data_IF_969573600982
#
_entry.id   IF_969573600982
#
_cell.length_a   1.000
_cell.length_b   1.000
_cell.length_c   1.000
_cell.angle_alpha   90.00
_cell.angle_beta   90.00
_cell.angle_gamma   90.00
#
_symmetry.space_group_name_H-M   'P 1'
#
loop_
_entity.id
_entity.type
_entity.pdbx_description
1 polymer ?
#
# COMPACT_ATOMS: atom_id res chain seq x y z
N UNK A 1 16.78 -9.85 -7.61
CA UNK A 1 17.28 -8.58 -7.24
C UNK A 1 18.00 -7.59 -8.43
N UNK A 2 17.41 -7.38 -8.67
CA UNK A 2 18.45 -5.89 -9.49
C UNK A 2 19.61 -5.22 -8.55
N UNK A 3 20.85 -6.26 -8.58
CA UNK A 3 21.93 -5.27 -7.99
C UNK A 3 21.97 -3.94 -9.06
N UNK A 4 21.88 -2.79 -8.10
CA UNK A 4 22.44 -1.72 -8.96
C UNK A 4 23.44 -1.79 -9.63
N UNK A 5 23.67 -1.25 -10.70
CA UNK A 5 24.98 -1.48 -11.35
C UNK A 5 26.18 -0.95 -10.74
N UNK A 6 27.17 -1.57 -11.03
CA UNK A 6 28.97 -0.37 -10.54
C UNK A 6 28.61 1.13 -10.57
N UNK A 7 28.72 1.82 -9.06
CA UNK A 7 28.31 3.67 -9.35
C UNK A 7 27.00 3.76 -9.05
N UNK A 8 26.28 2.91 -8.41
CA UNK A 8 25.02 3.55 -7.95
C UNK A 8 24.60 3.51 -6.87
N UNK A 9 23.78 4.45 -6.12
CA UNK A 9 23.46 4.66 -4.57
C UNK A 9 22.41 4.39 -3.90
N UNK A 10 21.69 4.50 -4.56
CA UNK A 10 20.22 3.72 -4.65
C UNK A 10 19.46 2.51 -5.70
N UNK A 11 19.23 1.78 -4.64
CA UNK A 11 18.25 0.44 -5.50
C UNK A 11 16.82 0.44 -4.76
N UNK A 12 16.48 0.12 -5.65
CA UNK A 12 14.78 0.53 -5.48
C UNK A 12 14.37 -1.49 -5.35
N UNK A 13 13.52 -1.63 -4.04
CA UNK A 13 12.60 -2.68 -4.14
C UNK A 13 11.71 -2.80 -3.97
N UNK A 14 10.34 -3.99 -4.76
CA UNK A 14 9.05 -3.49 -5.07
C UNK A 14 8.51 -4.83 -4.10
N UNK A 15 9.11 -5.85 -3.37
CA UNK A 15 8.11 -6.97 -2.69
C UNK A 15 8.23 -6.78 -1.09
N UNK A 16 8.74 -5.82 -0.57
CA UNK A 16 8.18 -5.45 0.58
C UNK A 16 9.27 -6.48 1.78
N UNK A 17 10.70 -7.21 0.75
CA UNK A 17 11.70 -8.06 1.14
C UNK A 17 13.07 -6.96 1.60
N UNK A 18 13.35 -7.39 3.09
CA UNK A 18 14.62 -6.76 3.47
C UNK A 18 15.82 -7.36 2.86
N UNK A 19 16.21 -7.80 1.83
CA UNK A 19 17.54 -8.81 1.26
C UNK A 19 18.26 -8.54 2.33
N UNK A 20 18.73 -9.60 2.87
CA UNK A 20 20.13 -9.96 3.67
C UNK A 20 21.56 -8.83 3.08
N UNK A 21 22.00 -8.59 1.86
CA UNK A 21 22.76 -7.64 1.64
C UNK A 21 22.84 -6.16 1.93
N UNK A 22 21.13 -6.15 2.27
CA UNK A 22 20.85 -4.85 2.65
C UNK A 22 21.21 -4.60 3.60
N UNK A 23 21.04 -5.41 5.09
CA UNK A 23 21.13 -5.31 5.89
C UNK A 23 22.48 -5.56 6.48
N UNK A 24 23.29 -6.31 5.60
CA UNK A 24 24.74 -6.04 6.30
C UNK A 24 25.76 -5.17 5.79
N UNK A 25 25.05 -4.16 4.92
CA UNK A 25 25.85 -2.98 4.44
C UNK A 25 25.63 -1.60 5.38
N UNK A 26 26.26 -0.83 4.74
CA UNK A 26 26.53 1.03 4.84
C UNK A 26 25.23 1.45 3.92
N UNK A 27 23.96 1.27 4.37
CA UNK A 27 23.20 1.54 3.24
C UNK A 27 22.27 2.15 3.91
N UNK A 28 21.98 3.46 4.41
CA UNK A 28 20.53 3.85 4.51
C UNK A 28 18.83 2.88 3.93
N UNK A 29 17.81 2.69 4.64
CA UNK A 29 16.86 2.04 4.36
C UNK A 29 16.09 3.04 4.06
N UNK A 30 14.79 3.21 3.34
CA UNK A 30 13.11 3.91 3.27
C UNK A 30 12.24 3.28 2.73
N UNK A 31 11.52 2.73 3.80
CA UNK A 31 10.77 1.55 3.60
C UNK A 31 9.44 1.87 3.70
N UNK A 32 8.61 2.17 2.74
CA UNK A 32 7.17 2.47 2.29
C UNK A 32 6.61 1.53 2.91
N UNK A 33 5.44 2.07 4.05
CA UNK A 33 4.14 1.37 4.16
C UNK A 33 3.00 1.67 3.57
N UNK A 34 1.55 1.13 4.32
CA UNK A 34 0.57 1.64 3.52
C UNK A 34 -0.34 0.82 5.07
N UNK A 35 -1.63 1.54 5.16
CA UNK A 35 -2.82 0.88 5.93
C UNK A 35 -2.76 -0.33 5.81
N UNK A 36 -2.85 -1.63 6.51
CA UNK A 36 -2.98 -2.75 5.45
C UNK A 36 -4.05 -3.04 5.28
N UNK A 37 -5.38 -2.64 5.82
CA UNK A 37 -6.79 -2.37 5.62
C UNK A 37 -7.11 -1.86 4.29
N UNK A 38 -6.36 -0.76 4.07
CA UNK A 38 -6.50 -0.30 2.33
C UNK A 38 -5.87 -1.05 1.60
N UNK A 39 -4.59 -1.66 1.71
CA UNK A 39 -3.83 -2.85 1.05
C UNK A 39 -4.48 -3.57 0.09
N UNK A 40 -5.36 -4.14 0.90
CA UNK A 40 -6.57 -5.21 0.75
C UNK A 40 -7.48 -4.96 -0.50
N UNK A 41 -8.00 -3.57 -0.05
CA UNK A 41 -8.95 -2.90 -0.63
C UNK A 41 -8.34 -2.86 -2.18
N UNK A 42 -6.64 -2.32 -2.40
CA UNK A 42 -6.74 -1.62 -3.50
C UNK A 42 -6.00 -3.15 -4.27
N UNK A 43 -5.40 -3.69 -3.41
CA UNK A 43 -4.88 -5.46 -4.21
C UNK A 43 -6.03 -5.93 -4.95
N UNK A 44 -7.02 -5.93 -4.38
CA UNK A 44 -8.59 -7.29 -4.50
C UNK A 44 -8.93 -5.68 -6.09
N UNK A 45 -8.80 -4.63 -6.70
CA UNK A 45 -8.78 -3.94 -7.34
C UNK A 45 -7.84 -3.74 -8.49
N UNK A 46 -6.43 -3.53 -8.07
CA UNK A 46 -5.55 -3.41 -9.22
C UNK A 46 -5.53 -5.23 -9.37
N UNK A 47 -5.63 -6.49 -9.28
CA UNK A 47 -5.13 -7.62 -9.44
C UNK A 47 -6.18 -7.93 -10.24
N UNK A 48 -7.88 -7.10 -10.16
CA UNK A 48 -9.16 -7.45 -10.79
C UNK A 48 -8.75 -7.26 -12.44
N UNK A 49 -7.92 -6.03 -12.70
CA UNK A 49 -7.55 -5.52 -14.18
C UNK A 49 -6.07 -5.55 -14.47
N UNK A 50 -5.11 -5.56 -13.90
CA UNK A 50 -4.06 -5.57 -13.78
C UNK A 50 -3.47 -6.58 -14.86
N UNK A 51 -2.79 -6.58 -16.01
CA UNK A 51 -2.13 -7.31 -16.82
C UNK A 51 -0.73 -7.72 -16.67
N UNK A 52 -0.40 -7.88 -15.65
CA UNK A 52 1.04 -8.29 -14.58
C UNK A 52 1.03 -10.21 -15.03
N UNK A 53 2.25 -10.61 -16.15
CA UNK A 53 1.69 -11.70 -16.22
C UNK A 53 1.55 -12.70 -14.97
N UNK A 54 2.16 -12.32 -14.26
CA UNK A 54 2.30 -13.32 -12.78
C UNK A 54 0.36 -13.64 -12.39
N UNK A 55 -0.33 -12.44 -12.67
CA UNK A 55 -1.65 -12.60 -12.66
C UNK A 55 -2.76 -13.44 -13.36
N UNK A 56 -1.71 -13.93 -14.56
CA UNK A 56 -2.52 -14.48 -15.71
C UNK A 56 -2.01 -16.53 -15.61
N UNK A 57 -0.87 -16.20 -14.80
CA UNK A 57 -0.16 -17.62 -14.65
C UNK A 57 -1.38 -18.76 -14.10
N UNK A 58 -2.00 -19.90 -14.70
CA UNK A 58 -2.78 -20.38 -13.95
C UNK A 58 -2.31 -21.27 -13.18
N UNK A 59 -3.40 -21.49 -12.01
CA UNK A 59 -2.56 -22.30 -10.31
C UNK A 59 -3.34 -23.02 -10.24
N UNK A 60 -2.83 -24.18 -9.56
CA UNK A 60 -3.57 -25.68 -9.34
C UNK A 60 -4.37 -25.19 -8.40
N UNK A 61 -3.72 -24.81 -7.25
CA UNK A 61 -4.44 -24.20 -5.79
C UNK A 61 -5.98 -23.70 -6.25
N UNK A 62 -5.79 -23.08 -7.09
CA UNK A 62 -7.23 -22.48 -8.18
C UNK A 62 -8.16 -23.30 -9.08
N UNK A 63 -7.68 -24.66 -8.99
CA UNK A 63 -8.58 -25.85 -10.70
C UNK A 63 -8.05 -25.04 -11.55
N UNK A 64 -6.64 -24.99 -11.64
CA UNK A 64 -6.26 -24.56 -12.84
C UNK A 64 -5.96 -22.83 -13.62
N UNK A 65 -7.40 -22.13 -12.93
CA UNK A 65 -7.91 -20.66 -13.21
C UNK A 65 -6.76 -20.14 -12.68
N UNK A 66 -6.36 -18.91 -13.20
CA UNK A 66 -4.76 -17.67 -13.27
C UNK A 66 -5.81 -17.06 -11.94
N UNK A 67 -4.76 -16.21 -10.92
CA UNK A 67 -5.29 -15.38 -10.11
C UNK A 67 -6.18 -14.53 -10.39
N UNK A 68 -6.11 -13.83 -11.61
CA UNK A 68 -7.26 -12.77 -12.61
C UNK A 68 -7.89 -13.09 -12.48
N UNK A 69 -8.35 -14.21 -13.23
CA UNK A 69 -9.49 -15.31 -13.25
C UNK A 69 -10.49 -15.79 -11.72
N UNK A 70 -10.15 -16.40 -11.26
CA UNK A 70 -10.36 -16.36 -10.03
C UNK A 70 -10.99 -15.17 -9.01
N UNK A 71 -10.25 -13.96 -9.10
CA UNK A 71 -11.01 -13.07 -8.48
C UNK A 71 -11.94 -12.49 -9.30
N UNK A 72 -11.72 -12.63 -10.47
CA UNK A 72 -12.59 -11.60 -11.34
C UNK A 72 -14.11 -12.97 -11.30
N UNK A 73 -14.06 -14.50 -11.01
CA UNK A 73 -14.96 -14.58 -10.55
C UNK A 73 -16.03 -14.63 -9.51
N UNK A 74 -15.69 -13.88 -8.56
CA UNK A 74 -16.20 -13.53 -7.28
C UNK A 74 -16.71 -12.24 -7.56
N UNK A 75 -17.53 -11.90 -6.77
CA UNK A 75 -18.47 -10.64 -6.34
C UNK A 75 -17.37 -9.66 -6.11
N UNK A 76 -18.17 -8.38 -6.44
CA UNK A 76 -17.02 -7.29 -6.07
C UNK A 76 -17.21 -6.76 -4.72
N UNK A 77 -15.92 -6.41 -3.99
CA UNK A 77 -16.32 -6.15 -2.51
C UNK A 77 -15.76 -7.62 -1.67
N UNK A 78 -16.40 -7.61 -0.87
CA UNK A 78 -16.26 -8.81 0.34
C UNK A 78 -15.81 -9.90 -0.40
N UNK A 79 -16.21 -9.98 -1.57
CA UNK A 79 -15.74 -11.74 -1.23
C UNK A 79 -14.18 -11.37 -2.31
N UNK A 80 -13.82 -10.38 -2.75
CA UNK A 80 -12.86 -10.30 -3.22
C UNK A 80 -11.61 -9.44 -2.25
N UNK A 81 -12.65 -9.04 -1.24
CA UNK A 81 -11.53 -8.74 -0.33
C UNK A 81 -10.71 -9.56 0.89
N UNK A 82 -11.73 -10.28 1.00
CA UNK A 82 -11.82 -11.71 1.42
C UNK A 82 -10.71 -12.86 0.98
N UNK A 83 -10.78 -12.70 -0.53
CA UNK A 83 -10.02 -13.30 -1.43
C UNK A 83 -8.47 -12.89 -1.31
N UNK A 84 -8.63 -11.49 -1.52
CA UNK A 84 -7.28 -11.07 -1.54
C UNK A 84 -6.48 -11.14 -0.11
N UNK A 85 -7.19 -11.07 1.16
CA UNK A 85 -6.33 -10.91 2.42
C UNK A 85 -6.13 -12.31 2.67
N UNK A 86 -6.65 -13.81 1.76
CA UNK A 86 -6.25 -15.11 1.93
C UNK A 86 -5.17 -15.12 0.61
N UNK A 87 -4.88 -14.62 0.30
CA UNK A 87 -3.72 -14.42 -1.10
C UNK A 87 -2.77 -13.91 -0.78
N UNK A 88 -2.62 -12.96 -2.53
CA UNK A 88 -1.12 -11.70 -2.36
C UNK A 88 -1.39 -10.95 -1.11
N UNK A 89 -2.47 -10.42 -0.96
CA UNK A 89 -2.54 -9.33 -0.04
C UNK A 89 -2.08 -9.33 1.85
N UNK A 90 -2.49 -10.39 1.49
CA UNK A 90 -2.20 -11.13 3.05
C UNK A 90 -0.62 -11.72 3.17
N UNK A 91 0.03 -12.47 2.10
CA UNK A 91 1.27 -12.22 2.01
C UNK A 91 2.28 -10.85 1.97
N UNK A 92 1.55 -9.66 1.54
CA UNK A 92 2.29 -8.71 1.49
C UNK A 92 1.94 -8.41 3.03
N UNK A 93 1.63 -8.49 3.73
CA UNK A 93 1.06 -7.43 5.42
C UNK A 93 1.93 -8.19 5.89
N UNK A 94 1.83 -9.86 5.91
CA UNK A 94 3.03 -10.60 6.73
C UNK A 94 4.72 -10.47 6.61
N UNK A 95 5.29 -9.98 5.25
CA UNK A 95 6.30 -9.57 4.69
C UNK A 95 6.11 -7.66 5.25
N UNK A 96 5.50 -6.85 5.06
CA UNK A 96 5.68 -5.58 5.92
C UNK A 96 5.54 -5.52 7.46
N UNK A 97 5.05 -6.97 7.93
CA UNK A 97 5.18 -6.72 9.81
C UNK A 97 6.33 -7.39 9.95
N UNK A 98 6.82 -8.74 9.11
CA UNK A 98 7.96 -8.80 9.47
C UNK A 98 9.42 -8.05 8.81
N UNK A 99 9.45 -7.32 8.22
CA UNK A 99 10.19 -5.96 7.98
C UNK A 99 10.05 -4.83 9.20
N UNK A 100 9.55 -4.67 9.32
CA UNK A 100 9.14 -3.14 10.22
C UNK A 100 9.47 -3.47 11.68
N UNK A 101 9.46 -5.06 11.87
CA UNK A 101 9.95 -5.52 13.18
C UNK A 101 11.51 -5.60 13.17
N UNK A 102 12.31 -5.36 12.14
CA UNK A 102 13.91 -5.66 11.78
C UNK A 102 14.57 -4.08 11.47
N UNK A 103 13.76 -3.47 11.81
CA UNK A 103 13.92 -1.90 11.25
C UNK A 103 15.00 -1.52 12.25
N UNK A 104 15.92 -0.97 11.61
CA UNK A 104 17.04 -0.19 12.65
C UNK A 104 17.61 1.20 12.49
N UNK A 105 18.77 1.49 13.35
CA UNK A 105 18.34 3.23 12.89
C UNK A 105 19.05 3.68 11.79
N UNK A 106 19.35 3.00 10.61
CA UNK A 106 19.63 3.01 9.37
C UNK A 106 19.01 2.96 8.51
N UNK A 107 17.35 3.22 9.31
CA UNK A 107 15.93 2.74 8.35
C UNK A 107 15.02 4.14 9.00
N UNK A 108 14.43 4.46 7.48
CA UNK A 108 13.21 5.38 7.71
C UNK A 108 12.33 4.73 7.49
N UNK A 109 10.81 4.78 8.11
CA UNK A 109 9.54 4.26 7.90
C UNK A 109 8.58 5.05 7.21
N UNK A 110 8.56 5.76 6.28
CA UNK A 110 7.47 6.07 5.93
C UNK A 110 5.64 5.62 5.62
N UNK A 111 5.28 6.21 5.34
CA UNK A 111 3.53 5.89 5.37
C UNK A 111 3.24 6.16 3.58
N UNK A 112 2.64 6.10 2.90
CA UNK A 112 1.91 6.14 1.75
C UNK A 112 1.07 7.42 1.74
N UNK A 113 0.33 7.15 2.67
CA UNK A 113 -0.71 8.51 3.23
C UNK A 113 -0.33 9.86 3.27
N UNK A 114 1.08 9.91 4.38
CA UNK A 114 1.77 10.66 4.53
C UNK A 114 2.01 11.42 3.25
N UNK A 115 2.75 10.65 2.64
CA UNK A 115 3.30 11.14 0.90
C UNK A 115 2.03 11.61 0.03
N UNK A 116 1.47 10.92 0.29
CA UNK A 116 0.07 11.39 -1.16
C UNK A 116 -0.35 12.60 -0.25
N UNK A 117 0.07 12.89 0.32
CA UNK A 117 -0.51 14.53 1.33
C UNK A 117 0.59 15.29 1.48
N UNK A 118 1.66 15.48 1.40
CA UNK A 118 2.77 16.11 1.54
C UNK A 118 2.68 17.30 0.38
N UNK A 119 1.77 18.05 0.98
CA UNK A 119 1.72 19.20 -0.05
C UNK A 119 3.04 20.67 0.53
N UNK A 120 3.19 20.61 1.15
CA UNK A 120 4.83 21.12 1.47
C UNK A 120 5.96 20.29 1.52
N UNK A 121 5.69 19.44 0.81
CA UNK A 121 7.29 18.25 0.91
C UNK A 121 7.75 18.29 2.05
N UNK A 122 7.38 18.61 3.42
CA UNK A 122 8.01 18.11 3.97
C UNK A 122 9.22 16.64 4.59
N UNK A 123 7.80 16.13 4.02
CA UNK A 123 8.33 14.34 4.89
C UNK A 123 9.10 13.93 3.60
N UNK A 124 9.27 14.54 1.96
CA UNK A 124 10.01 14.25 1.05
C UNK A 124 11.62 14.67 1.52
N UNK A 125 11.37 16.01 2.03
CA UNK A 125 12.61 16.94 2.69
C UNK A 125 13.47 15.78 3.67
N UNK A 126 12.46 14.90 4.51
CA UNK A 126 13.13 14.29 5.69
C UNK A 126 13.62 13.13 4.77
N UNK A 127 13.25 12.64 3.76
CA UNK A 127 13.21 11.00 2.86
C UNK A 127 15.10 11.20 2.24
N UNK A 128 14.94 12.61 2.15
CA UNK A 128 16.16 13.06 1.07
C UNK A 128 17.27 13.12 2.09
N UNK A 129 17.06 14.30 3.18
CA UNK A 129 17.98 14.52 3.90
C UNK A 129 18.39 13.19 5.18
N UNK A 130 17.17 12.05 5.20
CA UNK A 130 17.72 10.63 5.94
C UNK A 130 18.80 9.76 4.84
N UNK A 131 18.58 9.91 3.45
CA UNK A 131 19.49 9.40 2.85
C UNK A 131 20.64 10.19 2.04
N UNK A 132 21.21 10.98 2.94
CA UNK A 132 22.32 12.01 2.92
C UNK A 132 22.31 12.54 1.56
N UNK A 133 21.54 12.86 0.75
CA UNK A 133 21.45 13.97 -0.05
C UNK A 133 21.90 15.42 0.89
N UNK A 134 22.96 16.13 -0.56
CA UNK A 134 23.18 17.41 0.60
C UNK A 134 22.39 18.93 -0.33
N UNK A 135 22.71 19.22 0.79
CA UNK A 135 21.70 20.60 0.54
C UNK A 135 21.42 21.33 -0.88
N UNK A 136 22.33 21.29 -1.54
CA UNK A 136 22.63 21.75 -3.12
C UNK A 136 21.62 20.82 -4.19
N UNK A 137 21.24 19.80 -3.63
CA UNK A 137 20.87 19.06 -4.27
C UNK A 137 19.11 18.54 -3.89
N UNK A 138 18.82 18.99 -2.76
CA UNK A 138 17.49 18.36 -2.08
C UNK A 138 16.08 19.76 -3.33
N UNK A 139 16.30 21.05 -3.37
CA UNK A 139 15.49 21.88 -4.22
C UNK A 139 15.58 21.03 -6.00
N UNK A 140 16.18 20.53 -5.83
CA UNK A 140 16.06 19.72 -7.72
C UNK A 140 15.41 18.03 -7.18
N UNK A 141 15.45 17.73 -6.35
CA UNK A 141 14.77 16.30 -5.62
C UNK A 141 13.42 16.80 -5.01
N UNK A 142 13.27 17.83 -4.45
CA UNK A 142 11.67 17.86 -4.19
C UNK A 142 10.61 18.47 -5.30
N UNK A 143 11.53 19.12 -6.20
CA UNK A 143 10.61 19.47 -7.93
C UNK A 143 10.26 18.35 -8.25
N UNK A 144 11.38 17.27 -8.30
CA UNK A 144 10.52 15.87 -8.81
C UNK A 144 9.93 15.29 -8.08
N UNK A 145 10.00 15.36 -6.56
CA UNK A 145 9.05 14.48 -6.08
C UNK A 145 7.52 15.29 -6.00
N UNK A 146 7.80 16.46 -6.38
CA UNK A 146 6.32 17.34 -6.48
C UNK A 146 5.96 17.32 -7.72
N UNK A 147 6.79 17.06 -9.22
CA UNK A 147 5.80 17.27 -10.22
C UNK A 147 5.55 15.40 -10.46
N UNK A 148 5.74 14.58 -9.80
CA UNK A 148 5.55 13.00 -9.89
C UNK A 148 4.72 13.01 -9.18
N UNK A 149 4.33 13.76 -7.75
CA UNK A 149 3.12 13.37 -6.60
C UNK A 149 1.41 13.70 -7.80
N UNK A 150 0.63 12.57 -6.50
CA UNK A 150 -0.80 12.58 -6.72
C UNK A 150 -1.38 14.39 -6.90
N UNK A 151 -1.09 15.08 -6.38
CA UNK A 151 -1.33 16.28 -5.62
C UNK A 151 -0.80 17.62 -6.75
N UNK A 152 0.02 17.30 -7.36
CA UNK A 152 0.61 18.20 -8.29
C UNK A 152 0.20 18.54 -9.45
N UNK A 153 -1.16 17.66 -9.84
CA UNK A 153 -2.03 17.87 -11.29
C UNK A 153 -1.07 17.31 -12.38
N UNK A 154 -0.08 16.92 -12.54
CA UNK A 154 0.78 16.92 -13.21
C UNK A 154 0.61 15.11 -13.45
N UNK A 155 0.76 14.10 -12.65
CA UNK A 155 -0.12 13.01 -12.83
C UNK A 155 -1.48 12.94 -13.71
N UNK A 156 -1.41 11.93 -14.73
CA UNK A 156 -2.70 12.26 -15.28
C UNK A 156 -3.55 11.19 -14.47
N UNK A 157 -4.73 10.76 -14.93
CA UNK A 157 -5.67 9.58 -14.43
C UNK A 157 -4.63 8.66 -14.63
N UNK A 158 -4.65 7.29 -13.80
CA UNK A 158 -3.81 6.14 -14.41
C UNK A 158 -4.56 5.37 -13.25
N UNK A 159 -5.09 4.58 -14.07
CA UNK A 159 -5.87 2.71 -13.33
C UNK A 159 -5.20 2.45 -11.67
N UNK A 160 -3.73 2.73 -11.60
CA UNK A 160 -2.63 2.68 -10.71
C UNK A 160 -3.21 3.72 -9.50
N UNK A 161 -4.13 4.76 -9.71
CA UNK A 161 -4.33 6.25 -8.79
C UNK A 161 -6.03 5.76 -8.96
N UNK A 162 -6.08 5.00 -8.12
CA UNK A 162 -7.62 4.94 -7.90
C UNK A 162 -8.53 6.07 -7.38
N UNK A 163 -8.41 6.38 -6.00
CA UNK A 163 -9.19 7.17 -5.01
C UNK A 163 -7.55 8.30 -4.77
N UNK A 164 -6.41 8.05 -4.31
CA UNK A 164 -5.30 8.80 -3.18
C UNK A 164 -5.90 8.77 -2.09
N UNK A 165 -7.05 8.21 -1.84
CA UNK A 165 -7.67 8.83 -0.39
C UNK A 165 -7.16 7.86 0.73
N UNK A 166 -6.61 8.17 1.74
CA UNK A 166 -6.44 7.27 3.05
C UNK A 166 -7.69 6.64 3.60
N UNK A 167 -7.76 5.39 4.68
CA UNK A 167 -8.82 5.24 5.17
C UNK A 167 -10.06 4.69 4.23
N UNK A 168 -10.11 4.02 3.17
CA UNK A 168 -10.99 3.89 2.48
C UNK A 168 -11.57 2.43 3.20
N UNK A 169 -10.90 1.74 3.88
CA UNK A 169 -11.24 0.60 4.37
C UNK A 169 -12.67 0.92 5.90
N UNK A 170 -12.86 2.08 5.82
CA UNK A 170 -13.79 2.44 6.85
C UNK A 170 -15.66 2.57 6.32
N UNK A 171 -15.13 2.18 4.88
CA UNK A 171 -16.34 2.73 3.98
C UNK A 171 -16.76 1.24 3.20
N UNK A 172 -15.58 0.28 2.81
CA UNK A 172 -15.51 -0.94 2.23
C UNK A 172 -15.52 -2.19 2.86
N UNK A 173 -14.60 -1.67 4.07
CA UNK A 173 -15.03 -3.15 4.51
C UNK A 173 -16.45 -3.61 5.49
N UNK A 174 -17.50 -4.56 5.03
CA UNK A 174 -18.05 -4.89 6.02
C UNK A 174 -17.48 -5.21 7.44
N UNK A 175 -18.79 -5.60 8.51
CA UNK A 175 -18.42 -6.40 9.58
C UNK A 175 -17.46 -7.67 9.53
N UNK A 176 -18.57 -8.44 8.48
CA UNK A 176 -18.16 -9.66 8.13
C UNK A 176 -16.10 -9.61 7.90
N UNK A 177 -16.08 -8.62 6.93
CA UNK A 177 -14.21 -8.51 5.91
C UNK A 177 -13.52 -7.87 7.57
N UNK A 178 -13.75 -7.02 8.36
CA UNK A 178 -13.10 -6.81 9.02
C UNK A 178 -13.20 -7.61 10.43
N UNK A 179 -13.89 -8.39 10.68
CA UNK A 179 -13.73 -9.82 11.65
C UNK A 179 -12.68 -10.68 10.86
N UNK A 180 -12.80 -10.95 9.48
CA UNK A 180 -11.76 -11.75 9.24
C UNK A 180 -10.10 -11.33 9.09
N UNK A 181 -10.23 -10.17 9.16
CA UNK A 181 -9.13 -9.01 9.10
C UNK A 181 -8.39 -9.20 9.73
N UNK A 182 -9.15 -8.56 11.63
CA UNK A 182 -8.81 -8.50 12.89
C UNK A 182 -8.39 -10.46 13.12
N UNK A 183 -8.91 -11.07 12.70
CA UNK A 183 -9.05 -12.75 12.84
C UNK A 183 -7.19 -13.30 12.53
N UNK A 184 -7.05 -12.83 11.47
CA UNK A 184 -5.70 -13.15 10.02
C UNK A 184 -4.99 -12.22 10.33
N UNK A 185 -4.73 -11.27 11.30
CA UNK A 185 -3.72 -10.76 11.37
C UNK A 185 -3.87 -9.69 12.56
N UNK A 186 -4.20 -10.09 13.66
CA UNK A 186 -4.48 -9.22 14.92
C UNK A 186 -3.18 -8.52 15.41
N UNK A 187 -3.82 -7.14 15.73
CA UNK A 187 -2.87 -6.23 15.86
C UNK A 187 -1.75 -5.64 14.54
N UNK A 188 -2.12 -5.90 13.57
CA UNK A 188 -1.37 -5.65 12.44
C UNK A 188 -1.25 -4.30 12.15
N UNK A 189 -2.79 -3.63 11.96
CA UNK A 189 -2.84 -1.89 12.14
C UNK A 189 -1.83 -1.23 13.21
N UNK A 190 -1.40 -1.57 14.50
CA UNK A 190 -1.28 -0.73 15.48
C UNK A 190 0.46 -1.61 15.37
N UNK A 191 0.54 -2.83 15.14
CA UNK A 191 2.22 -2.54 14.84
C UNK A 191 2.44 -1.49 13.65
N UNK A 192 1.94 -1.61 12.82
CA UNK A 192 2.46 -0.72 11.71
C UNK A 192 2.21 0.68 12.16
N UNK A 193 1.43 0.95 13.03
CA UNK A 193 1.46 2.31 13.86
C UNK A 193 0.40 3.19 13.33
N UNK A 194 -0.98 2.42 12.90
CA UNK A 194 -2.37 2.51 12.36
C UNK A 194 -2.81 2.68 13.40
N UNK A 195 -4.02 3.50 13.34
CA UNK A 195 -4.96 2.95 14.52
C UNK A 195 -5.78 1.62 14.76
N UNK A 196 -6.21 1.17 15.67
CA UNK A 196 -6.78 -0.49 15.48
C UNK A 196 -7.78 -0.35 15.02
N UNK A 197 -8.23 -1.48 14.74
CA UNK A 197 -9.28 -1.69 13.89
C UNK A 197 -10.45 -1.81 14.77
N UNK A 198 -11.36 -1.34 14.86
CA UNK A 198 -13.07 -1.24 15.48
C UNK A 198 -13.93 -1.48 14.46
N UNK A 199 -14.97 -1.72 15.67
CA UNK A 199 -16.06 -1.60 14.63
C UNK A 199 -17.81 -0.48 14.61
N UNK A 200 -16.69 0.23 15.66
CA UNK A 200 -16.85 1.69 16.24
C UNK A 200 -16.32 2.86 14.84
N UNK A 201 -15.24 2.26 14.42
CA UNK A 201 -14.90 2.70 13.62
C UNK A 201 -15.68 2.88 11.96
N UNK A 202 -16.24 1.21 12.08
CA UNK A 202 -17.11 1.25 10.76
C UNK A 202 -18.52 2.14 10.67
N UNK A 203 -19.10 1.81 11.71
CA UNK A 203 -20.42 2.95 12.49
C UNK A 203 -20.39 4.28 11.82
N UNK A 204 -19.23 4.91 12.22
CA UNK A 204 -19.12 6.75 12.03
C UNK A 204 -19.75 6.40 10.02
N UNK A 205 -19.66 5.88 8.79
CA UNK A 205 -20.04 6.01 8.24
C UNK A 205 -21.16 5.68 7.02
N UNK A 206 -21.83 4.59 7.79
CA UNK A 206 -23.35 4.79 7.33
C UNK A 206 -24.24 5.48 7.39
N UNK A 207 -24.07 6.68 8.87
CA UNK A 207 -24.52 7.86 8.56
C UNK A 207 -24.44 8.43 7.68
N UNK A 208 -23.72 8.71 6.72
CA UNK A 208 -23.34 9.67 5.37
C UNK A 208 -24.04 9.01 3.97
N UNK A 209 -23.78 8.00 3.91
CA UNK A 209 -24.36 7.31 2.68
C UNK A 209 -25.68 7.42 2.45
N UNK A 210 -26.87 7.39 3.61
CA UNK A 210 -28.44 7.72 3.25
C UNK A 210 -28.80 8.79 2.92
N UNK A 211 -28.01 10.03 2.21
CA UNK A 211 -28.52 11.57 2.17
C UNK A 211 -28.62 11.95 1.01
N UNK A 212 -28.45 10.68 -0.06
CA UNK A 212 -28.39 11.01 -1.41
C UNK A 212 -28.99 10.10 -2.34
N UNK A 213 -30.54 10.32 -2.04
CA UNK A 213 -31.10 9.70 -2.90
C UNK A 213 -32.55 10.58 -2.68
N UNK A 214 -32.50 12.15 -2.98
CA UNK A 214 -33.51 12.38 -3.93
C UNK A 214 -33.77 12.20 -5.42
N UNK A 215 -35.42 12.35 -5.23
CA UNK A 215 -36.27 11.50 -6.48
C UNK A 215 -36.14 12.83 -7.29
N UNK A 216 -35.53 11.96 -8.83
CA UNK A 216 -35.87 13.11 -9.67
C UNK A 216 -37.00 12.69 -9.87
N UNK A 217 -37.98 13.78 -9.92
CA UNK A 217 -39.46 14.00 -10.46
C UNK A 217 -39.40 13.98 -12.08
#
# INVERSE_FOLDING_TARGET
PNNPPEGWQVCLEHHSRLEPELQAGNCRVVFVIRDPRDLVINGAHCHAWSEEKWLHTPRPDFGGLSCHQKINSLPEGEERYLFEMSGVGGHTIRDMLSVVSKLGPESYLARLETLTTDYDLTEFHRIFSFLGFGGDMIPSLLSIAYRNSIFSGQVGPSRHIRSGKPAQWKTHFTPRVLHAFMRQFPHAPERLGYEPSSEAALACNTGAAAKHQEPVA
#
